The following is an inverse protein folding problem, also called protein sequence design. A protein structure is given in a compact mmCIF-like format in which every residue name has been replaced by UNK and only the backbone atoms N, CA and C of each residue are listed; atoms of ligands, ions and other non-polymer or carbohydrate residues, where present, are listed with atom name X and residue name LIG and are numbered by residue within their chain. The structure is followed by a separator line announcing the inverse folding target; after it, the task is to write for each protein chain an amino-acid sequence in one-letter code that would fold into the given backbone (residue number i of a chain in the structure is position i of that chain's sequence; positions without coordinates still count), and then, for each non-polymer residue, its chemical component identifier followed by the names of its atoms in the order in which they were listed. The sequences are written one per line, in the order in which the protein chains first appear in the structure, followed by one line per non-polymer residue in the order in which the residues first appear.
data_IF_257386114593
#
_entry.id   IF_257386114593
#
_cell.length_a   1.000
_cell.length_b   1.000
_cell.length_c   1.000
_cell.angle_alpha   90.00
_cell.angle_beta   90.00
_cell.angle_gamma   90.00
#
_symmetry.space_group_name_H-M   'P 1'
#
loop_
_entity.id
_entity.type
_entity.pdbx_description
1 polymer ?
#
# COMPACT_ATOMS: atom_id res chain seq x y z
N UNK A 1 -15.18 23.24 -15.02
CA UNK A 1 -15.31 21.45 -14.62
C UNK A 1 -16.27 20.67 -15.44
N UNK A 2 -15.67 19.66 -15.92
CA UNK A 2 -16.52 18.75 -16.96
C UNK A 2 -17.39 17.98 -16.03
N UNK A 3 -18.75 17.39 -16.73
CA UNK A 3 -19.43 16.51 -16.33
C UNK A 3 -18.89 15.36 -15.43
N UNK A 4 -17.94 14.62 -16.29
CA UNK A 4 -16.94 13.08 -15.82
C UNK A 4 -16.68 13.63 -14.21
N UNK A 5 -15.58 14.93 -14.08
CA UNK A 5 -14.91 15.24 -12.72
C UNK A 5 -16.21 16.05 -11.49
N UNK A 6 -16.95 16.22 -11.94
CA UNK A 6 -18.24 16.63 -11.16
C UNK A 6 -18.99 14.76 -10.81
N UNK A 7 -19.14 14.20 -11.42
CA UNK A 7 -19.63 12.82 -11.25
C UNK A 7 -19.33 12.33 -10.04
N UNK A 8 -17.46 12.19 -10.30
CA UNK A 8 -16.47 11.38 -9.49
C UNK A 8 -16.61 12.16 -8.21
N UNK A 9 -16.19 13.20 -7.99
CA UNK A 9 -16.49 14.24 -6.95
C UNK A 9 -17.93 14.25 -5.77
N UNK A 10 -18.47 13.77 -6.75
CA UNK A 10 -19.83 13.52 -6.60
C UNK A 10 -20.50 12.03 -5.59
N UNK A 11 -19.72 11.21 -6.56
CA UNK A 11 -19.74 9.50 -5.67
C UNK A 11 -18.31 9.74 -4.77
N UNK A 12 -17.77 10.30 -4.09
CA UNK A 12 -16.27 10.53 -3.77
C UNK A 12 -16.81 10.90 -2.38
N UNK A 13 -17.95 12.17 -2.48
CA UNK A 13 -18.37 12.74 -1.48
C UNK A 13 -19.60 11.80 -0.57
N UNK A 14 -20.40 11.33 -1.42
CA UNK A 14 -21.15 10.88 -0.80
C UNK A 14 -20.68 9.37 -0.37
N UNK A 15 -20.03 8.45 -0.59
CA UNK A 15 -19.04 7.32 0.22
C UNK A 15 -18.42 7.90 1.05
N UNK A 16 -17.75 8.73 1.47
CA UNK A 16 -17.24 10.03 2.00
C UNK A 16 -18.01 10.28 3.88
N UNK A 17 -19.43 10.50 3.16
CA UNK A 17 -20.35 10.75 4.09
C UNK A 17 -20.71 9.63 4.86
N UNK A 18 -21.00 8.41 3.73
CA UNK A 18 -21.56 7.65 4.53
C UNK A 18 -20.73 6.52 5.20
N UNK A 19 -19.52 7.09 5.34
CA UNK A 19 -18.54 6.24 5.67
C UNK A 19 -18.08 6.70 6.72
N UNK A 20 -18.21 7.93 6.88
CA UNK A 20 -17.54 8.98 8.46
C UNK A 20 -16.31 9.23 7.68
N UNK A 21 -15.77 9.73 6.61
CA UNK A 21 -14.46 9.22 5.99
C UNK A 21 -13.78 10.46 5.03
N UNK A 22 -12.99 11.55 5.10
CA UNK A 22 -12.72 12.53 4.59
C UNK A 22 -12.60 12.06 3.05
N UNK A 23 -13.12 12.62 2.36
CA UNK A 23 -13.57 13.09 0.66
C UNK A 23 -12.07 12.65 0.22
N UNK A 24 -10.66 13.51 0.81
CA UNK A 24 -9.54 13.31 0.02
C UNK A 24 -8.93 12.24 0.09
N UNK A 25 -9.55 11.32 1.46
CA UNK A 25 -8.74 10.42 1.51
C UNK A 25 -9.20 8.94 0.75
N UNK A 26 -10.80 9.42 0.28
CA UNK A 26 -11.42 8.41 -0.49
C UNK A 26 -11.06 8.72 -2.06
N UNK A 27 -10.66 9.37 -2.65
CA UNK A 27 -10.62 10.44 -3.69
C UNK A 27 -9.15 9.07 -3.87
N UNK A 28 -8.02 9.39 -3.10
CA UNK A 28 -6.56 8.71 -3.04
C UNK A 28 -6.62 7.74 -2.91
N UNK A 29 -7.56 6.95 -2.31
CA UNK A 29 -7.80 5.49 -2.18
C UNK A 29 -8.28 4.81 -3.89
N UNK A 30 -9.48 5.93 -3.81
CA UNK A 30 -9.80 5.45 -5.35
C UNK A 30 -8.69 5.62 -6.36
N UNK A 31 -7.82 6.15 -6.45
CA UNK A 31 -6.29 6.33 -7.39
C UNK A 31 -5.65 5.68 -6.92
N UNK A 32 -5.44 5.00 -5.81
CA UNK A 32 -4.23 3.91 -5.82
C UNK A 32 -5.13 2.53 -6.32
N UNK A 33 -6.72 2.13 -6.53
CA UNK A 33 -7.67 1.31 -6.46
C UNK A 33 -6.94 1.10 -8.18
N UNK A 34 -6.68 1.99 -8.53
CA UNK A 34 -6.97 2.06 -10.31
C UNK A 34 -5.48 1.72 -10.34
N UNK A 35 -4.39 2.46 -9.74
CA UNK A 35 -3.46 2.24 -10.09
C UNK A 35 -2.61 0.44 -9.71
N UNK A 36 -3.25 0.05 -8.69
CA UNK A 36 -3.17 -1.31 -8.00
C UNK A 36 -3.97 -2.38 -9.26
N UNK A 37 -4.92 -1.67 -9.71
CA UNK A 37 -5.79 -2.84 -10.85
C UNK A 37 -4.53 -2.79 -12.32
N UNK A 38 -4.03 -2.00 -12.68
CA UNK A 38 -2.77 -1.95 -13.42
C UNK A 38 -1.66 -2.57 -13.23
N UNK A 39 -1.25 -2.68 -11.60
CA UNK A 39 -0.34 -3.72 -11.54
C UNK A 39 -0.49 -5.12 -11.49
N UNK A 40 -1.89 -5.57 -11.29
CA UNK A 40 -2.32 -6.68 -11.06
C UNK A 40 -2.12 -7.37 -12.53
N UNK A 41 -2.84 -6.24 -13.61
CA UNK A 41 -2.73 -7.08 -15.10
C UNK A 41 -1.40 -6.89 -15.90
N UNK A 42 -0.23 -6.21 -14.96
CA UNK A 42 1.14 -6.07 -15.66
C UNK A 42 2.35 -7.16 -15.76
N UNK A 43 3.33 -7.15 -16.28
CA UNK A 43 4.35 -7.98 -16.08
C UNK A 43 5.02 -7.83 -14.77
N UNK A 44 5.01 -6.74 -13.91
CA UNK A 44 5.32 -6.36 -12.69
C UNK A 44 4.17 -7.53 -11.89
N UNK A 45 3.27 -7.72 -11.58
CA UNK A 45 1.94 -8.25 -10.61
C UNK A 45 2.90 -9.89 -9.75
N UNK A 46 3.74 -10.00 -10.18
CA UNK A 46 4.02 -10.91 -9.51
C UNK A 46 5.60 -10.57 -8.97
N UNK A 47 5.88 -9.32 -8.95
CA UNK A 47 7.45 -8.75 -8.34
C UNK A 47 6.67 -7.84 -7.23
N UNK A 48 5.66 -6.89 -6.77
CA UNK A 48 5.58 -6.11 -6.31
C UNK A 48 4.39 -6.73 -5.26
N UNK A 49 4.99 -6.85 -4.24
CA UNK A 49 4.15 -7.09 -2.41
C UNK A 49 3.51 -6.17 -1.73
N UNK A 50 2.53 -5.80 -1.27
CA UNK A 50 1.77 -4.54 -1.04
C UNK A 50 1.94 -4.83 0.58
N UNK A 51 1.95 -3.64 1.31
CA UNK A 51 2.10 -4.46 2.83
C UNK A 51 1.75 -2.67 3.09
N UNK A 52 1.87 -2.60 4.39
CA UNK A 52 1.77 -1.44 5.27
C UNK A 52 0.29 -1.16 5.20
N UNK A 53 -0.28 0.47 5.16
CA UNK A 53 -1.35 1.22 5.79
C UNK A 53 -2.28 0.64 4.86
N UNK A 54 -1.97 0.50 3.33
CA UNK A 54 -3.35 -0.25 2.43
C UNK A 54 -3.28 -1.32 2.63
N UNK A 55 -2.44 -1.95 2.69
CA UNK A 55 -2.86 -4.02 3.01
C UNK A 55 -4.01 -3.98 3.67
N UNK A 56 -3.40 -3.19 5.14
CA UNK A 56 -4.40 -3.09 6.47
C UNK A 56 -5.44 -2.94 5.75
N UNK A 57 -5.56 -1.79 5.58
CA UNK A 57 -6.72 -0.79 4.94
C UNK A 57 -7.89 -2.17 4.13
N UNK A 58 -7.23 -2.59 3.11
CA UNK A 58 -8.04 -3.61 2.17
C UNK A 58 -8.16 -5.05 3.25
N UNK A 59 -7.64 -5.09 4.36
CA UNK A 59 -8.03 -6.67 5.29
C UNK A 59 -9.56 -5.94 6.04
N UNK A 60 -9.13 -4.91 6.85
CA UNK A 60 -10.45 -4.20 7.62
C UNK A 60 -11.44 -3.25 7.48
N UNK A 61 -11.41 -2.79 5.89
CA UNK A 61 -12.16 -1.61 5.57
C UNK A 61 -11.40 -0.14 5.91
N UNK A 62 -11.78 0.51 4.82
CA UNK A 62 -11.03 1.92 4.42
C UNK A 62 -11.44 2.59 5.76
N UNK A 63 -12.76 2.26 6.55
CA UNK A 63 -13.79 3.54 6.95
C UNK A 63 -13.03 2.82 7.99
N UNK A 64 -12.88 1.65 8.67
CA UNK A 64 -12.02 1.13 9.64
C UNK A 64 -10.11 2.02 9.94
N UNK A 65 -9.66 1.78 8.71
CA UNK A 65 -8.41 2.30 9.12
C UNK A 65 -7.75 2.77 7.75
N UNK A 66 -7.87 3.89 7.32
CA UNK A 66 -7.72 4.86 6.57
C UNK A 66 -6.12 5.30 6.11
N UNK A 67 -5.71 5.21 5.02
CA UNK A 67 -4.41 5.01 4.33
C UNK A 67 -4.08 5.96 3.55
N UNK A 68 -2.94 7.02 3.28
CA UNK A 68 -2.63 7.59 2.04
C UNK A 68 -1.52 7.77 0.79
N UNK A 69 -0.94 6.26 1.66
CA UNK A 69 0.24 5.79 1.31
C UNK A 69 0.20 4.89 1.19
N UNK A 70 1.17 4.09 -0.57
CA UNK A 70 1.62 2.62 -0.68
C UNK A 70 2.82 2.23 -0.13
N UNK A 71 2.39 1.20 0.29
CA UNK A 71 4.17 0.49 1.04
C UNK A 71 4.10 -0.55 0.29
N UNK A 72 5.09 -1.11 -0.53
CA UNK A 72 5.37 -2.23 -1.28
C UNK A 72 7.10 -2.76 -1.02
N UNK A 73 6.82 -4.20 -1.28
CA UNK A 73 8.85 -4.45 -1.55
C UNK A 73 8.66 -5.12 -2.43
N UNK A 74 9.75 -5.31 -3.34
CA UNK A 74 10.27 -6.25 -4.54
C UNK A 74 10.58 -7.29 -4.18
N UNK A 75 10.31 -8.08 -4.67
CA UNK A 75 10.94 -10.02 -5.06
C UNK A 75 11.50 -9.82 -6.06
N UNK A 76 12.64 -10.47 -6.35
CA UNK A 76 13.25 -11.43 -7.57
C UNK A 76 13.12 -9.64 -8.68
N UNK A 77 13.91 -8.63 -8.22
CA UNK A 77 13.26 -7.69 -8.75
C UNK A 77 14.61 -6.91 -8.68
N UNK A 78 16.20 -6.43 -9.08
CA UNK A 78 16.87 -5.39 -8.30
C UNK A 78 16.77 -4.16 -7.69
N UNK A 79 16.56 -3.72 -7.12
CA UNK A 79 15.84 -2.40 -6.67
C UNK A 79 17.15 -1.19 -7.15
N UNK A 80 17.11 -1.00 -8.39
CA UNK A 80 17.95 0.60 -8.67
C UNK A 80 16.58 1.50 -8.85
N UNK A 81 17.14 3.09 -9.24
CA UNK A 81 16.19 4.07 -9.55
C UNK A 81 15.78 3.61 -10.83
N UNK A 82 17.00 3.04 -12.10
CA UNK A 82 16.12 2.77 -13.01
C UNK A 82 15.17 2.04 -13.52
N UNK A 83 15.19 1.16 -12.53
CA UNK A 83 14.45 -0.38 -12.66
C UNK A 83 13.09 -0.15 -12.08
N UNK A 84 13.30 0.53 -11.01
CA UNK A 84 11.86 1.03 -10.33
C UNK A 84 10.88 1.97 -11.50
N UNK A 85 11.44 2.87 -12.08
CA UNK A 85 11.10 4.38 -12.82
C UNK A 85 10.71 3.29 -14.16
N UNK A 86 11.38 2.62 -14.57
CA UNK A 86 10.80 1.26 -15.78
C UNK A 86 9.84 0.53 -15.32
N UNK A 87 9.78 -0.37 -14.11
CA UNK A 87 8.56 -0.98 -14.02
C UNK A 87 7.34 -0.03 -13.76
N UNK A 88 7.75 0.95 -12.98
CA UNK A 88 6.36 2.09 -12.87
C UNK A 88 5.79 2.74 -13.59
N UNK A 89 6.59 3.16 -14.83
CA UNK A 89 6.41 3.85 -16.12
C UNK A 89 5.82 2.49 -16.77
N UNK A 90 5.91 1.32 -16.74
CA UNK A 90 5.25 0.28 -17.76
C UNK A 90 3.74 0.31 -17.04
N UNK A 91 3.64 0.19 -15.92
CA UNK A 91 2.89 0.01 -15.13
C UNK A 91 1.70 1.51 -15.29
N UNK A 92 2.08 1.99 -15.02
CA UNK A 92 1.27 3.82 -15.51
C UNK A 92 0.60 3.90 -17.02
N UNK A 93 1.26 3.19 -18.28
CA UNK A 93 1.22 3.34 -19.50
C UNK A 93 0.05 2.01 -20.03
N UNK A 94 -0.93 1.37 -18.85
CA UNK A 94 -1.43 0.12 -19.16
C UNK A 94 -2.26 1.10 -19.26
N UNK A 95 -3.62 1.36 -20.24
CA UNK A 95 -5.07 2.01 -20.44
C UNK A 95 -5.96 0.78 -20.26
N UNK A 96 -6.53 1.17 -19.16
CA UNK A 96 -8.20 0.34 -19.17
C UNK A 96 -9.24 0.70 -19.03
N UNK A 97 -9.56 2.29 -20.08
CA UNK A 97 -10.73 2.79 -20.22
C UNK A 97 -11.46 2.91 -19.10
N UNK A 98 -10.29 3.95 -18.15
CA UNK A 98 -11.59 3.85 -16.94
C UNK A 98 -11.07 5.37 -16.90
N UNK A 99 -10.63 6.17 -18.41
CA UNK A 99 -10.39 7.52 -17.95
C UNK A 99 -9.27 8.41 -16.76
N UNK A 100 -8.72 7.27 -16.35
CA UNK A 100 -7.43 7.47 -15.53
C UNK A 100 -6.15 7.10 -16.13
N UNK A 101 -5.41 8.45 -15.92
CA UNK A 101 -3.83 8.15 -16.57
C UNK A 101 -3.43 8.68 -15.44
N UNK A 102 -1.55 8.10 -15.52
CA UNK A 102 -0.62 8.38 -14.18
C UNK A 102 0.87 9.04 -14.91
N UNK A 103 1.33 10.24 -14.26
CA UNK A 103 2.34 10.93 -14.72
C UNK A 103 3.40 10.76 -13.52
N UNK A 104 4.76 10.30 -13.57
CA UNK A 104 5.66 10.04 -12.43
C UNK A 104 6.19 11.68 -12.48
N UNK A 105 6.16 12.07 -11.14
CA UNK A 105 7.01 13.32 -11.16
C UNK A 105 8.02 12.84 -10.53
N UNK A 106 8.74 12.31 -9.78
CA UNK A 106 10.08 11.84 -9.10
C UNK A 106 10.65 10.60 -8.25
N UNK A 107 11.45 10.29 -8.40
CA UNK A 107 11.86 8.85 -8.01
C UNK A 107 12.85 9.29 -7.35
N UNK A 108 13.17 8.75 -6.06
CA UNK A 108 14.15 9.45 -5.15
C UNK A 108 14.50 8.79 -3.60
N UNK A 109 15.63 7.93 -3.58
CA UNK A 109 15.73 7.56 -2.01
C UNK A 109 15.10 7.56 -0.84
N UNK A 110 14.37 6.72 -0.39
CA UNK A 110 13.47 7.37 1.06
C UNK A 110 14.82 7.34 1.97
N UNK A 111 15.64 6.94 2.18
CA UNK A 111 17.20 7.34 3.09
C UNK A 111 18.50 7.13 2.30
N UNK A 112 19.07 8.20 2.25
CA UNK A 112 20.56 8.09 1.54
C UNK A 112 21.75 7.54 2.48
N UNK A 113 21.46 6.50 3.55
CA UNK A 113 22.67 5.95 4.28
C UNK A 113 21.97 4.22 4.55
N UNK A 114 20.78 4.46 4.25
CA UNK A 114 19.83 3.04 4.75
C UNK A 114 20.66 1.72 4.20
N UNK A 115 20.85 0.48 4.97
CA UNK A 115 21.34 -0.48 4.49
C UNK A 115 20.41 -1.45 3.19
N UNK A 116 19.16 -0.83 3.51
CA UNK A 116 17.99 -1.56 3.27
C UNK A 116 17.40 -0.62 2.77
N UNK A 117 18.21 0.34 1.66
CA UNK A 117 17.70 1.19 0.89
C UNK A 117 15.97 1.23 0.18
N UNK A 118 15.02 2.06 -0.22
CA UNK A 118 13.93 2.52 -0.32
C UNK A 118 13.66 3.35 -1.43
N UNK A 119 13.08 3.50 -2.21
CA UNK A 119 12.62 4.32 -3.44
C UNK A 119 11.09 4.94 -3.23
N UNK A 120 11.05 6.69 -2.83
CA UNK A 120 9.52 6.73 -2.95
C UNK A 120 9.62 7.39 -4.40
N UNK A 121 8.58 7.08 -4.33
CA UNK A 121 7.76 7.54 -6.00
C UNK A 121 6.80 8.44 -5.96
N UNK A 122 7.33 9.55 -5.98
CA UNK A 122 5.46 10.98 -6.61
C UNK A 122 4.96 10.56 -7.68
N UNK A 123 3.60 10.21 -8.25
CA UNK A 123 3.36 10.11 -9.34
C UNK A 123 1.92 11.32 -9.41
N UNK A 124 1.18 12.32 -10.05
CA UNK A 124 0.14 12.64 -10.00
C UNK A 124 -1.06 11.96 -11.06
N UNK A 125 -1.95 10.80 -10.36
CA UNK A 125 -2.94 10.86 -10.87
C UNK A 125 -4.12 11.81 -11.51
N UNK A 126 -4.24 11.37 -12.82
CA UNK A 126 -5.28 12.48 -13.36
C UNK A 126 -6.23 11.64 -13.58
N UNK A 127 -7.82 12.34 -13.66
CA UNK A 127 -8.87 12.14 -13.85
C UNK A 127 -9.59 13.19 -14.73
N UNK A 128 -9.95 13.66 -16.19
CA UNK A 128 -10.38 14.89 -16.24
C UNK A 128 -9.42 16.33 -15.77
N UNK A 129 -10.66 16.98 -15.34
CA UNK A 129 -9.52 18.14 -14.77
C UNK A 129 -9.32 17.96 -13.27
N UNK A 130 -9.84 16.94 -12.27
CA UNK A 130 -9.03 16.26 -10.96
C UNK A 130 -7.53 15.81 -11.23
N UNK A 131 -6.29 15.89 -10.53
CA UNK A 131 -5.12 16.05 -10.51
C UNK A 131 -5.02 15.59 -8.83
N UNK A 132 -4.41 14.17 -8.79
CA UNK A 132 -4.31 13.30 -7.17
C UNK A 132 -3.04 13.12 -7.31
N UNK A 133 -2.34 13.99 -6.28
CA UNK A 133 -0.98 13.61 -6.16
C UNK A 133 -0.71 11.73 -5.26
N UNK A 134 -0.14 11.48 -5.54
CA UNK A 134 0.04 10.09 -5.06
C UNK A 134 2.05 9.65 -4.22
N UNK A 135 1.72 8.58 -3.24
CA UNK A 135 3.44 8.24 -2.81
C UNK A 135 3.31 6.82 -3.18
N UNK A 136 4.11 6.01 -3.55
CA UNK A 136 4.64 5.11 -3.62
C UNK A 136 5.85 4.73 -2.86
N UNK A 137 5.74 3.82 -1.79
CA UNK A 137 7.04 3.67 -1.34
C UNK A 137 7.60 2.29 -1.53
N UNK A 138 8.80 2.08 -2.09
CA UNK A 138 9.48 0.63 -3.02
C UNK A 138 10.33 0.37 -2.22
N UNK A 139 10.53 -0.76 -1.05
CA UNK A 139 11.43 -1.39 -0.49
C UNK A 139 11.83 -2.63 -1.24
N UNK A 140 13.01 -3.54 -0.81
CA UNK A 140 13.69 -4.81 -1.00
C UNK A 140 14.02 -5.20 0.13
N UNK A 141 14.80 -6.71 0.18
CA UNK A 141 14.84 -7.26 1.01
C UNK A 141 14.00 -7.59 2.86
N UNK A 142 12.89 -7.22 2.53
CA UNK A 142 12.01 -7.55 3.55
C UNK A 142 11.98 -9.06 3.73
N UNK A 143 11.78 -9.60 4.78
CA UNK A 143 11.55 -11.00 5.71
C UNK A 143 9.99 -10.81 5.40
N UNK A 144 9.72 -11.70 4.89
CA UNK A 144 7.98 -12.30 4.42
C UNK A 144 8.01 -13.96 5.79
N UNK A 145 7.58 -13.75 6.59
CA UNK A 145 7.67 -15.65 7.09
C UNK A 145 5.99 -15.99 7.34
N UNK A 146 5.63 -17.26 7.00
CA UNK A 146 6.35 -18.12 6.24
C UNK A 146 6.79 -17.21 4.28
N UNK A 147 5.65 -16.86 3.85
CA UNK A 147 6.28 -16.07 2.49
C UNK A 147 4.50 -15.16 2.38
N UNK A 148 4.58 -14.43 1.70
CA UNK A 148 3.59 -13.75 0.77
C UNK A 148 2.20 -14.07 0.84
N UNK A 149 1.34 -13.48 0.78
CA UNK A 149 -0.13 -14.23 0.47
C UNK A 149 -0.86 -13.85 -0.66
N UNK A 150 -1.95 -14.18 -1.52
CA UNK A 150 -2.69 -13.39 -2.74
C UNK A 150 -3.80 -12.57 -1.84
N UNK A 151 -4.38 -11.39 -2.05
CA UNK A 151 -4.98 -10.93 -1.46
C UNK A 151 -6.17 -10.49 -2.96
N UNK A 152 -7.44 -10.29 -2.50
CA UNK A 152 -8.24 -9.52 -3.62
C UNK A 152 -8.82 -8.38 -3.07
N UNK A 153 -8.43 -7.13 -3.84
CA UNK A 153 -8.51 -5.75 -3.04
C UNK A 153 -9.91 -5.33 -3.84
N UNK A 154 -10.83 -5.52 -3.35
CA UNK A 154 -12.20 -5.04 -3.83
C UNK A 154 -12.50 -3.54 -4.04
N UNK A 155 -12.83 -2.77 -5.23
CA UNK A 155 -13.31 -1.74 -5.30
C UNK A 155 -14.48 -0.78 -4.55
N UNK A 156 -13.95 0.68 -4.30
CA UNK A 156 -14.26 1.18 -3.77
C UNK A 156 -16.09 1.68 -4.32
N UNK A 157 -16.18 2.02 -5.30
CA UNK A 157 -17.52 2.03 -5.97
C UNK A 157 -18.58 1.09 -7.19
N UNK A 158 -17.29 -0.10 -7.28
CA UNK A 158 -17.50 -1.35 -7.72
C UNK A 158 -17.35 -2.63 -7.64
N UNK A 159 -18.59 -3.28 -6.53
CA UNK A 159 -18.12 -4.47 -5.96
C UNK A 159 -17.74 -5.06 -6.89
N UNK A 160 -17.61 -5.54 -8.04
CA UNK A 160 -17.45 -6.42 -9.31
C UNK A 160 -15.98 -6.26 -9.25
N UNK A 161 -15.09 -5.23 -9.12
CA UNK A 161 -13.87 -5.10 -9.22
C UNK A 161 -13.34 -6.13 -8.15
N UNK A 162 -12.31 -7.04 -8.58
CA UNK A 162 -11.52 -7.98 -7.97
C UNK A 162 -10.10 -8.04 -8.48
N UNK A 163 -9.16 -7.20 -7.77
CA UNK A 163 -7.78 -6.53 -7.82
C UNK A 163 -6.92 -7.81 -6.75
N UNK A 164 -6.52 -8.94 -7.79
CA UNK A 164 -5.53 -10.10 -7.29
C UNK A 164 -4.32 -9.66 -7.22
N UNK A 165 -3.49 -9.41 -6.21
CA UNK A 165 -1.88 -9.24 -5.73
C UNK A 165 -1.60 -9.33 -4.68
N UNK A 166 -0.14 -9.44 -4.87
CA UNK A 166 0.48 -10.62 -3.34
C UNK A 166 0.61 -9.20 -2.23
N UNK A 167 0.42 -9.77 -1.26
CA UNK A 167 0.63 -8.58 0.13
C UNK A 167 1.14 -9.30 1.26
N UNK A 168 1.91 -9.07 1.97
CA UNK A 168 2.27 -9.83 3.53
C UNK A 168 1.21 -10.33 4.43
N UNK A 169 1.82 -11.54 4.62
CA UNK A 169 0.55 -12.48 5.24
C UNK A 169 0.32 -11.52 6.84
N UNK A 170 -0.58 -11.83 7.48
CA UNK A 170 -0.98 -11.28 8.86
C UNK A 170 0.61 -11.21 9.78
N UNK A 171 0.28 -12.25 9.62
CA UNK A 171 2.02 -12.78 10.95
C UNK A 171 3.04 -11.34 10.98
N UNK A 172 3.30 -11.16 9.78
CA UNK A 172 4.36 -10.40 9.15
C UNK A 172 3.66 -8.66 9.59
N UNK A 173 2.88 -8.85 9.09
CA UNK A 173 2.60 -7.30 9.03
C UNK A 173 2.21 -6.40 10.31
N UNK A 174 1.91 -7.79 11.03
CA UNK A 174 1.82 -7.76 13.26
C UNK A 174 3.15 -7.64 13.27
N UNK A 175 4.00 -8.12 13.08
CA UNK A 175 5.66 -8.46 13.09
C UNK A 175 6.22 -7.15 13.30
N UNK A 176 6.13 -6.74 12.01
CA UNK A 176 6.59 -5.57 11.72
C UNK A 176 6.38 -4.04 12.56
N UNK A 177 5.28 -4.23 12.61
CA UNK A 177 4.29 -3.24 13.93
C UNK A 177 4.56 -3.50 15.44
N UNK A 178 4.73 -4.22 16.01
CA UNK A 178 4.83 -4.80 17.27
C UNK A 178 6.57 -4.36 17.18
N UNK A 179 7.80 -5.44 16.34
CA UNK A 179 8.76 -4.80 16.62
C UNK A 179 9.11 -3.15 16.40
N UNK A 180 8.33 -2.42 15.59
CA UNK A 180 8.95 -1.23 15.59
C UNK A 180 8.11 -0.66 17.05
N UNK A 181 7.13 -0.58 17.66
CA UNK A 181 6.84 -0.26 18.97
C UNK A 181 7.90 -0.78 19.92
N UNK A 182 8.51 -1.79 20.05
CA UNK A 182 9.40 -2.37 21.02
C UNK A 182 10.65 -1.69 20.67
N UNK A 183 10.98 -1.39 19.25
CA UNK A 183 12.72 -0.90 19.62
C UNK A 183 12.39 0.63 19.50
N UNK A 184 11.42 1.16 19.68
CA UNK A 184 11.15 2.90 19.60
C UNK A 184 10.99 3.05 21.32
N UNK A 185 10.28 1.90 21.77
CA UNK A 185 9.56 1.98 23.19
C UNK A 185 9.06 3.37 23.03
N UNK A 186 8.87 3.91 24.18
CA UNK A 186 8.51 5.77 24.98
C UNK A 186 8.53 6.81 23.85
N UNK A 187 9.67 6.27 23.05
CA UNK A 187 9.92 7.31 22.10
C UNK A 187 9.20 7.51 20.36
N UNK A 188 8.37 6.54 20.56
CA UNK A 188 7.46 6.13 19.70
C UNK A 188 6.49 7.12 18.90
N UNK A 189 6.28 7.64 18.19
CA UNK A 189 6.07 8.79 17.26
C UNK A 189 4.14 8.33 16.34
N UNK A 190 4.47 6.95 16.47
CA UNK A 190 3.55 6.27 15.78
C UNK A 190 2.32 5.77 16.11
N UNK A 191 1.54 6.04 16.40
CA UNK A 191 0.61 5.98 17.38
C UNK A 191 -0.28 4.80 16.54
N UNK A 192 -0.23 4.43 15.16
CA UNK A 192 -0.91 3.67 14.69
C UNK A 192 -0.47 2.36 14.43
N UNK A 193 0.67 2.43 14.59
CA UNK A 193 1.37 1.12 14.77
C UNK A 193 0.54 0.17 15.99
N UNK A 194 0.11 0.97 17.45
CA UNK A 194 -0.62 0.16 17.56
C UNK A 194 -2.42 0.57 17.80
N UNK A 195 -2.69 0.76 16.75
CA UNK A 195 -3.83 0.47 16.58
C UNK A 195 -3.80 -0.50 15.32
N UNK A 196 -3.16 -0.35 14.26
CA UNK A 196 -2.61 -1.96 13.56
C UNK A 196 -2.45 -3.20 14.32
N UNK A 197 -1.93 -3.13 15.47
CA UNK A 197 -1.56 -4.44 15.94
C UNK A 197 -2.94 -4.70 16.32
N UNK A 198 -3.90 -3.95 17.46
CA UNK A 198 -5.36 -3.99 18.17
C UNK A 198 -6.06 -4.44 17.45
N UNK A 199 -6.71 -3.37 16.11
CA UNK A 199 -7.79 -4.07 15.05
C UNK A 199 -7.13 -5.59 13.90
N UNK A 200 -6.29 -5.62 14.28
CA UNK A 200 -5.83 -6.85 13.51
C UNK A 200 -5.75 -8.27 14.32
N UNK A 201 -5.19 -7.63 15.41
CA UNK A 201 -5.12 -8.60 16.24
C UNK A 201 -6.49 -9.58 17.56
N UNK A 202 -7.59 -8.01 17.27
CA UNK A 202 -9.16 -8.66 17.64
C UNK A 202 -10.08 -9.17 16.42
N UNK A 203 -9.85 -9.06 15.09
CA UNK A 203 -10.91 -9.06 14.20
C UNK A 203 -9.94 -9.99 13.19
N UNK A 204 -9.23 -10.27 13.32
CA UNK A 204 -8.18 -11.11 12.19
C UNK A 204 -8.10 -12.83 12.59
N UNK A 205 -8.28 -13.69 11.99
CA UNK A 205 -7.69 -14.88 12.16
C UNK A 205 -5.89 -14.73 12.02
N UNK A 206 -5.05 -15.64 12.84
CA UNK A 206 -3.51 -15.59 12.24
C UNK A 206 -2.97 -16.88 13.66
N UNK A 207 -1.98 -16.84 13.18
CA UNK A 207 -1.30 -18.49 13.45
C UNK A 207 -0.26 -17.44 14.31
N UNK A 208 -0.48 -17.70 16.11
CA UNK A 208 0.62 -17.40 17.08
C UNK A 208 1.93 -18.14 17.15
N UNK A 209 1.97 -19.03 16.40
CA UNK A 209 3.49 -19.41 16.00
C UNK A 209 4.25 -19.00 15.03
N UNK A 210 3.52 -18.97 13.59
CA UNK A 210 3.90 -18.32 12.85
C UNK A 210 4.38 -16.21 13.18
N UNK A 211 3.28 -15.73 14.13
CA UNK A 211 3.88 -14.84 14.05
C UNK A 211 4.62 -14.51 15.04
N UNK A 212 5.15 -15.40 16.14
CA UNK A 212 6.56 -15.41 17.28
C UNK A 212 7.10 -15.41 15.62
N UNK A 213 7.71 -16.81 15.26
CA UNK A 213 9.00 -16.95 14.05
C UNK A 213 9.04 -15.06 13.43
N UNK A 214 7.98 -14.73 12.64
CA UNK A 214 8.12 -13.44 12.29
C UNK A 214 8.23 -12.61 12.84
N UNK A 215 7.94 -12.32 14.66
CA UNK A 215 8.73 -11.14 14.82
C UNK A 215 10.34 -11.59 15.37
N UNK A 216 10.44 -12.87 15.02
CA UNK A 216 12.21 -13.11 15.37
C UNK A 216 12.67 -12.75 14.27
N UNK A 217 12.10 -13.20 13.19
CA UNK A 217 12.80 -12.85 11.57
C UNK A 217 13.31 -11.22 11.37
N UNK A 218 12.07 -10.88 11.73
CA UNK A 218 12.04 -9.14 11.42
C UNK A 218 12.85 -8.53 12.74
N UNK A 219 12.77 -8.78 13.60
CA UNK A 219 13.88 -8.64 14.78
C UNK A 219 15.08 -8.59 14.55
N UNK A 220 15.41 -9.86 14.20
CA UNK A 220 17.30 -10.28 13.71
C UNK A 220 17.58 -8.81 12.06
N UNK A 221 16.79 -9.32 11.06
CA UNK A 221 16.94 -8.48 10.01
C UNK A 221 17.09 -7.25 10.43
N UNK A 222 16.04 -6.32 11.19
CA UNK A 222 16.36 -4.94 11.72
C UNK A 222 17.24 -4.37 12.77
N UNK A 223 18.33 -5.50 13.19
CA UNK A 223 19.26 -5.70 14.13
C UNK A 223 19.10 -4.90 15.55
N UNK A 224 17.20 -5.42 16.06
CA UNK A 224 16.75 -5.07 17.36
C UNK A 224 17.00 -6.01 18.24
N UNK A 225 17.63 -7.70 17.65
CA UNK A 225 17.73 -8.70 18.41
C UNK A 225 19.14 -8.79 18.53
#
# INVERSE_FOLDING_TARGET
MSSKAMSLKGRIKNYAKSNNIAAQVVLQNYMFERFLERLSVSDYSEKFVVKGGMLIAAIVGLDTRSTMDLDTTLRNLPLTEEQIAAALSSICKIDLNDDVSFEIKSVAPIRKDDVYGGYCVRLDAIYDTIVTPLSIDVSTGDIITPSAVKYEFGGIFDENVKITLWGYNIETVMAEKVETILSRGVFTTRPRDFYDVYILGTTQEYNKEIFKEALKATAIHRGSL
#
